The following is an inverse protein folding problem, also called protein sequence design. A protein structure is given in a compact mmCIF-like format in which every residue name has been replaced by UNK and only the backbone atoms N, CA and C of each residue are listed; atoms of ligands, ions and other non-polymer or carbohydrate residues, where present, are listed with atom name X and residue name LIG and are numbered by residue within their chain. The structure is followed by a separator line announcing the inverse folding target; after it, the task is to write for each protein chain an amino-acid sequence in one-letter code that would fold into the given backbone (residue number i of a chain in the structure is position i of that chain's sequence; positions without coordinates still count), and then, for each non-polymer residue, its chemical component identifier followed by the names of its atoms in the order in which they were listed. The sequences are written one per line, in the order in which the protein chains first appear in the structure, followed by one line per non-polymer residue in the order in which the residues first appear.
data_IF_778796307966
#
_entry.id   IF_778796307966
#
_cell.length_a   1.000
_cell.length_b   1.000
_cell.length_c   1.000
_cell.angle_alpha   90.00
_cell.angle_beta   90.00
_cell.angle_gamma   90.00
#
_symmetry.space_group_name_H-M   'P 1'
#
loop_
_entity.id
_entity.type
_entity.pdbx_description
1 polymer ?
#
# COMPACT_ATOMS: atom_id res chain seq x y z
N UNK A 1 -13.58 5.51 2.86
CA UNK A 1 -12.64 4.13 2.36
C UNK A 1 -11.17 5.78 2.34
N UNK A 2 -10.60 5.09 2.94
CA UNK A 2 -8.79 5.83 2.91
C UNK A 2 -8.33 5.27 1.53
N UNK A 3 -7.26 6.29 0.77
CA UNK A 3 -6.36 6.16 -0.12
C UNK A 3 -4.96 6.59 0.46
N UNK A 4 -4.20 5.35 0.29
CA UNK A 4 -2.78 6.01 0.41
C UNK A 4 -2.40 6.20 -0.78
N UNK A 5 -1.79 7.25 -0.74
CA UNK A 5 -1.08 8.02 -2.22
C UNK A 5 0.27 8.77 -1.77
N UNK A 6 0.39 8.57 -0.90
CA UNK A 6 1.59 9.10 -0.02
C UNK A 6 2.73 9.14 -0.98
N UNK A 7 3.12 7.63 -1.45
CA UNK A 7 4.34 6.91 -2.09
C UNK A 7 4.00 6.03 -3.10
N UNK A 8 4.66 6.26 -3.96
CA UNK A 8 4.79 5.41 -5.46
C UNK A 8 6.21 4.34 -5.21
N UNK A 9 6.42 3.96 -6.42
CA UNK A 9 7.80 3.42 -7.25
C UNK A 9 9.10 4.51 -6.48
N UNK A 10 8.56 5.66 -6.13
CA UNK A 10 9.76 7.10 -6.67
C UNK A 10 10.43 6.87 -4.42
N UNK A 11 9.83 5.89 -3.99
CA UNK A 11 9.67 5.94 -2.52
C UNK A 11 11.35 5.31 -2.01
N UNK A 12 12.14 6.14 -1.42
CA UNK A 12 13.54 5.45 -0.66
C UNK A 12 12.99 4.62 0.84
N UNK A 13 13.43 3.55 1.04
CA UNK A 13 13.40 3.55 3.03
C UNK A 13 14.58 4.19 3.50
N UNK A 14 14.55 5.11 4.90
CA UNK A 14 13.52 4.62 5.73
C UNK A 14 12.38 5.62 5.14
N UNK A 15 10.86 4.95 6.00
CA UNK A 15 9.82 5.90 6.07
C UNK A 15 9.64 6.69 7.37
N UNK A 16 9.44 8.15 6.78
CA UNK A 16 9.88 9.70 7.94
C UNK A 16 8.83 9.28 8.82
N UNK A 17 9.36 9.74 10.23
CA UNK A 17 8.38 9.51 11.55
C UNK A 17 6.93 10.01 11.14
N UNK A 18 6.89 11.04 11.02
CA UNK A 18 5.42 11.80 10.40
C UNK A 18 4.85 11.13 9.20
N UNK A 19 5.09 10.63 8.62
CA UNK A 19 4.84 9.38 7.67
C UNK A 19 4.28 8.34 8.23
N UNK A 20 4.88 7.57 8.94
CA UNK A 20 4.21 6.40 9.35
C UNK A 20 3.11 6.49 10.60
N UNK A 21 3.06 8.16 11.06
CA UNK A 21 1.66 8.20 11.94
C UNK A 21 0.65 8.61 10.91
N UNK A 22 1.36 9.13 10.28
CA UNK A 22 0.13 9.68 9.24
C UNK A 22 -0.67 8.15 8.83
N UNK A 23 -0.33 7.00 8.14
CA UNK A 23 -0.49 5.97 7.67
C UNK A 23 -1.23 4.94 9.13
N UNK A 24 -0.44 5.25 10.24
CA UNK A 24 -1.16 4.67 11.61
C UNK A 24 -2.87 5.19 11.58
N UNK A 25 -3.19 6.89 11.83
CA UNK A 25 -3.66 7.33 11.82
C UNK A 25 -4.84 7.15 11.13
N UNK A 26 -4.67 7.11 9.76
CA UNK A 26 -5.51 6.44 8.35
C UNK A 26 -5.83 5.05 8.53
N UNK A 27 -5.28 4.43 8.99
CA UNK A 27 -5.81 2.93 9.40
C UNK A 27 -6.60 2.50 10.41
N UNK A 28 -6.58 3.49 11.50
CA UNK A 28 -7.56 3.92 13.29
C UNK A 28 -8.77 4.67 12.64
N UNK A 29 -8.43 5.45 11.52
CA UNK A 29 -10.09 6.20 10.67
C UNK A 29 -10.57 4.99 10.13
N UNK A 30 -10.17 4.64 9.18
CA UNK A 30 -10.52 2.98 8.38
C UNK A 30 -11.46 2.09 9.25
N UNK A 31 -10.82 1.88 10.44
CA UNK A 31 -11.33 0.44 11.40
C UNK A 31 -11.88 1.27 11.86
N UNK A 32 -12.17 2.39 12.48
CA UNK A 32 -13.02 3.13 13.36
C UNK A 32 -14.32 3.30 12.59
N UNK A 33 -14.88 3.47 11.55
CA UNK A 33 -15.64 4.05 10.13
C UNK A 33 -16.61 2.69 10.38
N UNK A 34 -17.50 3.21 11.11
CA UNK A 34 -18.96 2.24 11.01
C UNK A 34 -19.40 1.30 9.92
N UNK A 35 -19.61 1.75 9.06
CA UNK A 35 -19.59 1.26 7.19
C UNK A 35 -18.45 0.17 6.76
N UNK A 36 -17.34 -0.41 7.94
CA UNK A 36 -15.75 -0.98 7.42
C UNK A 36 -15.14 -0.44 6.38
N UNK A 37 -14.90 0.87 6.94
CA UNK A 37 -13.87 1.60 5.69
C UNK A 37 -12.71 0.60 5.03
N UNK A 38 -12.51 0.15 4.24
CA UNK A 38 -11.23 -0.54 3.35
C UNK A 38 -9.91 1.05 3.19
N UNK A 39 -8.87 0.69 3.30
CA UNK A 39 -7.39 1.01 2.60
C UNK A 39 -7.22 0.54 1.36
N UNK A 40 -6.99 1.84 0.52
CA UNK A 40 -6.64 1.15 -0.90
C UNK A 40 -5.06 2.23 -1.00
N UNK A 41 -4.20 0.96 -1.62
CA UNK A 41 -2.84 1.83 -1.83
C UNK A 41 -3.01 1.96 -3.53
N UNK A 42 -2.21 3.66 -3.72
CA UNK A 42 -1.78 3.79 -5.14
C UNK A 42 -0.82 2.86 -5.29
N UNK A 43 -0.26 2.84 -6.55
CA UNK A 43 0.76 1.94 -7.12
C UNK A 43 1.21 1.01 -6.13
N UNK A 44 1.92 1.48 -4.83
CA UNK A 44 2.23 -0.07 -4.10
C UNK A 44 2.42 0.94 -2.47
N UNK A 45 1.89 -0.31 -1.46
CA UNK A 45 1.62 0.88 -0.41
C UNK A 45 2.92 1.23 0.44
N UNK A 46 2.56 2.69 0.96
CA UNK A 46 3.24 3.99 1.33
C UNK A 46 4.33 2.99 2.50
N UNK A 47 5.66 3.40 2.10
CA UNK A 47 6.68 2.69 3.33
C UNK A 47 7.03 1.38 2.57
N UNK A 48 6.78 0.91 1.48
CA UNK A 48 7.66 -0.31 1.21
C UNK A 48 8.01 -0.03 0.37
N UNK A 49 9.37 -0.47 -0.52
CA UNK A 49 10.33 -0.26 -1.32
C UNK A 49 9.89 -1.49 -2.48
N UNK A 50 9.78 -0.41 -4.10
CA UNK A 50 9.16 -1.49 -5.31
C UNK A 50 10.01 -2.65 -5.66
N UNK A 51 11.13 -2.66 -5.37
CA UNK A 51 12.42 -3.57 -5.94
C UNK A 51 12.60 -4.73 -4.44
N UNK A 52 12.62 -4.32 -3.93
CA UNK A 52 13.04 -5.21 -2.42
C UNK A 52 11.57 -6.29 -1.92
N UNK A 53 11.95 -7.52 -1.35
CA UNK A 53 10.53 -8.02 -0.74
C UNK A 53 10.74 -7.19 0.77
N UNK A 54 9.27 -7.11 0.64
CA UNK A 54 9.05 -5.93 1.81
C UNK A 54 8.91 -7.12 3.31
N UNK A 55 9.39 -6.18 4.27
CA UNK A 55 9.69 -6.72 5.53
C UNK A 55 8.39 -8.08 6.18
N UNK A 56 9.33 -8.96 6.62
CA UNK A 56 8.42 -9.96 7.08
C UNK A 56 7.65 -10.14 8.78
N UNK A 57 6.78 -10.14 9.34
CA UNK A 57 6.06 -9.61 8.82
C UNK A 57 5.30 -8.46 7.79
N UNK A 58 4.46 -8.63 6.50
CA UNK A 58 4.46 -7.16 6.07
C UNK A 58 3.74 -6.57 6.87
N UNK A 59 3.97 -4.86 7.25
CA UNK A 59 3.03 -4.72 7.60
C UNK A 59 1.54 -4.40 6.63
N UNK A 60 0.31 -4.96 7.95
CA UNK A 60 -0.84 -4.82 7.23
C UNK A 60 -1.42 -3.35 7.57
N UNK A 61 -1.27 -2.99 6.35
CA UNK A 61 -1.67 -1.53 5.81
C UNK A 61 -2.92 -1.18 4.79
N UNK A 62 -3.16 -2.18 3.70
CA UNK A 62 -3.88 -2.07 3.08
C UNK A 62 -4.98 -3.43 2.77
N UNK A 63 -6.21 -3.16 2.07
CA UNK A 63 -7.09 -3.76 1.82
C UNK A 63 -7.12 -4.70 0.16
N UNK A 64 -6.56 -3.27 -0.58
CA UNK A 64 -6.45 -3.18 -2.00
C UNK A 64 -5.12 -2.37 -2.41
N UNK A 65 -4.75 -2.87 -3.59
CA UNK A 65 -3.07 -2.17 -3.95
C UNK A 65 -4.27 -2.15 -5.90
N UNK A 66 -4.39 -0.98 -6.20
CA UNK A 66 -4.20 -0.31 -7.52
C UNK A 66 -2.73 0.49 -8.16
N UNK A 67 -2.33 -0.75 -8.78
CA UNK A 67 -0.96 -0.24 -9.86
C UNK A 67 -0.91 0.17 -11.05
N UNK A 68 -0.24 0.72 -11.67
CA UNK A 68 -0.25 1.07 -13.23
C UNK A 68 0.93 0.56 -14.15
N UNK A 69 0.19 -0.10 -15.28
CA UNK A 69 1.31 -0.59 -16.26
C UNK A 69 1.55 -2.06 -16.12
N UNK A 70 1.99 -2.24 -15.03
CA UNK A 70 2.55 -3.64 -14.21
C UNK A 70 3.01 -3.86 -13.23
N UNK A 71 2.92 -4.78 -12.58
CA UNK A 71 3.08 -5.10 -11.29
C UNK A 71 4.67 -4.73 -10.98
N UNK A 72 4.95 -4.69 -9.37
CA UNK A 72 6.26 -4.24 -9.64
C UNK A 72 6.51 -5.64 -8.21
N UNK A 73 8.06 -5.65 -7.91
CA UNK A 73 8.53 -7.01 -7.44
C UNK A 73 7.81 -7.25 -6.00
N UNK A 74 7.76 -5.89 -5.46
CA UNK A 74 6.73 -6.36 -3.94
C UNK A 74 5.58 -6.80 -4.17
N UNK A 75 4.52 -6.86 -5.21
CA UNK A 75 3.21 -6.89 -5.45
C UNK A 75 3.10 -8.23 -5.12
N UNK A 76 4.39 -9.51 -6.17
CA UNK A 76 4.08 -10.90 -5.87
C UNK A 76 4.32 -11.34 -3.86
N UNK A 77 4.84 -10.67 -3.21
CA UNK A 77 5.14 -10.58 -1.81
C UNK A 77 3.65 -10.28 -1.81
N UNK A 78 2.91 -9.41 -1.71
CA UNK A 78 1.59 -8.96 -1.09
C UNK A 78 0.52 -9.87 -1.51
N UNK A 79 0.43 -10.53 -2.78
CA UNK A 79 -0.61 -11.10 -3.38
C UNK A 79 -0.10 -12.71 -2.43
N UNK A 80 0.99 -13.38 -2.19
CA UNK A 80 1.18 -14.33 -1.44
C UNK A 80 0.55 -14.09 0.03
N UNK A 81 0.69 -13.36 0.35
CA UNK A 81 -0.21 -12.85 1.77
C UNK A 81 -1.38 -12.40 1.80
N UNK A 82 -2.41 -12.94 0.59
CA UNK A 82 -3.86 -12.40 0.47
C UNK A 82 -3.83 -11.38 -0.04
N UNK A 83 -3.45 -9.83 -0.40
CA UNK A 83 -3.67 -8.30 -0.71
C UNK A 83 -3.82 -8.59 -2.11
N UNK A 84 -5.13 -8.25 -2.38
CA UNK A 84 -5.72 -8.09 -3.47
C UNK A 84 -4.61 -6.86 -4.71
N UNK A 85 -4.32 -7.17 -5.56
CA UNK A 85 -3.51 -6.36 -6.22
C UNK A 85 -4.22 -6.41 -7.67
N UNK A 86 -4.57 -5.10 -8.07
CA UNK A 86 -5.13 -4.83 -9.62
C UNK A 86 -4.09 -3.81 -10.29
N UNK A 87 -4.00 -4.43 -11.62
CA UNK A 87 -3.03 -3.64 -12.15
C UNK A 87 -4.11 -2.96 -13.42
N UNK A 88 -4.19 -1.68 -13.56
CA UNK A 88 -4.69 -0.26 -14.14
C UNK A 88 -3.94 0.11 -15.49
N UNK A 89 -4.27 -0.64 -16.55
CA UNK A 89 -4.14 0.35 -17.83
C UNK A 89 -4.16 1.68 -17.73
N UNK A 90 -3.25 2.72 -18.00
CA UNK A 90 -3.06 3.99 -18.30
C UNK A 90 -2.92 4.43 -20.04
N UNK A 91 -3.04 3.58 -20.70
CA UNK A 91 -2.50 3.89 -22.21
C UNK A 91 -1.14 3.62 -22.46
N UNK A 92 -0.21 2.77 -21.76
CA UNK A 92 1.05 2.07 -22.07
C UNK A 92 1.17 0.95 -23.00
#
# INVERSE_FOLDING_TARGET
MVIDALYGIGFHPPLPVAAAQMLATAQEIARAHPAGWKRVAIDIPSGLAADAPPPAPIPPGCDLVVTFHCEKPVHAALRAQGVPVVVADIGL
#
